data_IF_273206225845
#
_entry.id   IF_273206225845
#
_cell.length_a   1.000
_cell.length_b   1.000
_cell.length_c   1.000
_cell.angle_alpha   90.00
_cell.angle_beta   90.00
_cell.angle_gamma   90.00
#
_symmetry.space_group_name_H-M   'P 1'
#
loop_
_entity.id
_entity.type
_entity.pdbx_description
1 polymer ?
#
# COMPACT_ATOMS: atom_id res chain seq x y z
N UNK A 1 15.27 -12.09 -3.35
CA UNK A 1 14.83 -10.89 -2.93
C UNK A 1 13.22 -11.15 -2.79
N UNK A 2 12.50 -11.34 -1.88
CA UNK A 2 11.23 -11.26 -0.69
C UNK A 2 10.66 -10.05 -1.18
N UNK A 3 9.94 -9.01 -2.18
CA UNK A 3 9.82 -7.94 -2.28
C UNK A 3 9.35 -7.37 -0.65
N UNK A 4 10.31 -6.49 0.00
CA UNK A 4 10.37 -6.14 1.51
C UNK A 4 9.22 -4.56 1.31
N UNK A 5 8.45 -4.15 0.06
CA UNK A 5 7.71 -3.17 -0.56
C UNK A 5 6.45 -3.72 0.28
N UNK A 6 6.01 -5.12 0.08
CA UNK A 6 4.29 -5.13 0.14
C UNK A 6 4.11 -5.01 1.16
N UNK A 7 4.42 -4.77 2.42
CA UNK A 7 4.32 -4.98 4.12
C UNK A 7 4.41 -3.68 4.63
N UNK A 8 4.98 -2.40 3.99
CA UNK A 8 5.00 -1.29 4.54
C UNK A 8 4.18 -0.55 4.52
N UNK A 9 3.55 -0.93 2.69
CA UNK A 9 2.41 -0.33 2.12
C UNK A 9 1.33 -0.86 3.10
N UNK A 10 0.93 -2.36 3.22
CA UNK A 10 -0.18 -2.63 4.00
C UNK A 10 -0.33 -1.58 5.10
N UNK A 11 1.10 -0.87 5.96
CA UNK A 11 0.88 -0.38 7.17
C UNK A 11 0.17 1.17 6.99
N UNK A 12 0.22 1.68 5.94
CA UNK A 12 0.29 3.04 5.00
C UNK A 12 -1.17 2.64 4.51
N UNK A 13 -1.62 1.79 3.77
CA UNK A 13 -2.62 1.32 3.38
C UNK A 13 -3.95 1.17 4.55
N UNK A 14 -3.37 0.15 5.75
CA UNK A 14 -4.39 0.51 7.22
C UNK A 14 -4.71 1.65 8.03
N UNK A 15 -3.72 2.77 7.88
CA UNK A 15 -4.48 4.45 8.29
C UNK A 15 -5.76 4.96 7.27
N UNK A 16 -5.46 4.09 6.10
CA UNK A 16 -6.27 4.94 4.97
C UNK A 16 -7.63 3.60 5.25
N UNK A 17 -7.35 2.53 5.63
CA UNK A 17 -8.33 1.60 5.92
C UNK A 17 -10.22 2.04 6.00
N UNK A 18 -9.97 2.86 7.70
CA UNK A 18 -11.00 3.33 7.91
C UNK A 18 -11.69 4.49 7.22
N UNK A 19 -11.31 4.81 6.57
CA UNK A 19 -11.91 5.95 5.41
C UNK A 19 -12.33 5.46 4.12
N UNK A 20 -11.51 4.47 3.78
CA UNK A 20 -11.97 3.83 2.76
C UNK A 20 -13.38 2.72 2.77
N UNK A 21 -12.99 2.24 4.24
CA UNK A 21 -13.99 1.09 4.24
C UNK A 21 -15.59 2.13 4.67
N UNK A 22 -15.69 3.27 5.00
CA UNK A 22 -16.66 4.18 5.41
C UNK A 22 -16.99 4.74 3.80
N UNK A 23 -16.56 5.05 3.21
CA UNK A 23 -16.80 5.61 1.80
C UNK A 23 -17.44 4.48 1.23
N UNK A 24 -16.91 2.68 1.17
CA UNK A 24 -17.17 2.03 0.54
C UNK A 24 -18.89 1.75 1.20
N UNK A 25 -18.78 1.19 2.50
CA UNK A 25 -20.21 1.33 3.24
C UNK A 25 -21.24 1.97 3.07
N UNK A 26 -21.01 3.59 2.81
CA UNK A 26 -21.88 4.73 2.36
C UNK A 26 -22.31 4.15 0.55
N UNK A 27 -21.74 4.32 0.08
CA UNK A 27 -22.01 3.78 -1.45
C UNK A 27 -22.38 2.53 -1.69
N UNK A 28 -22.15 1.38 -0.89
CA UNK A 28 -23.26 0.39 -0.90
C UNK A 28 -24.02 0.03 -0.40
N UNK A 29 -24.60 0.67 0.65
CA UNK A 29 -25.80 0.77 1.29
C UNK A 29 -26.84 1.81 0.50
N UNK A 30 -26.07 3.18 -0.19
CA UNK A 30 -27.17 3.61 -0.77
C UNK A 30 -27.45 3.08 -2.28
N UNK A 31 -26.63 2.18 -2.90
CA UNK A 31 -26.79 1.07 -4.16
C UNK A 31 -27.67 -0.07 -3.22
N UNK A 32 -27.70 -0.21 -2.17
CA UNK A 32 -28.76 -1.69 -1.70
C UNK A 32 -30.49 -0.92 -1.14
N UNK A 33 -30.35 0.67 -1.07
CA UNK A 33 -31.37 1.58 -1.49
C UNK A 33 -31.85 1.55 -2.48
N UNK A 34 -31.44 1.89 -3.38
CA UNK A 34 -31.63 1.78 -5.10
C UNK A 34 -32.93 0.63 -5.22
N UNK A 35 -32.33 -0.90 -4.37
CA UNK A 35 -33.03 -1.85 -4.83
C UNK A 35 -34.69 -1.46 -4.39
N UNK A 36 -34.84 -0.67 -3.67
CA UNK A 36 -36.15 -0.39 -2.78
C UNK A 36 -36.66 0.08 -4.03
N UNK A 37 -35.91 1.32 -4.58
CA UNK A 37 -36.79 2.51 -5.36
C UNK A 37 -37.13 2.27 -6.35
N UNK A 38 -35.82 1.34 -7.49
CA UNK A 38 -36.21 0.77 -8.56
C UNK A 38 -37.50 0.43 -9.73
N UNK A 39 -37.98 -0.62 -8.37
CA UNK A 39 -39.14 -1.49 -9.10
C UNK A 39 -40.32 -0.47 -8.94
N UNK A 40 -40.75 0.44 -8.06
CA UNK A 40 -41.57 1.48 -8.46
C UNK A 40 -41.56 1.99 -9.52
N UNK A 41 -40.60 2.70 -9.58
CA UNK A 41 -40.00 3.37 -10.69
C UNK A 41 -40.56 2.79 -12.16
N UNK A 42 -40.28 1.79 -12.46
CA UNK A 42 -40.80 0.35 -13.59
C UNK A 42 -42.11 -0.17 -13.61
N UNK A 43 -43.18 0.45 -12.85
CA UNK A 43 -44.64 -0.01 -12.47
C UNK A 43 -44.33 -1.47 -11.74
N UNK A 44 -43.32 -2.02 -11.03
CA UNK A 44 -43.27 -3.16 -10.24
C UNK A 44 -44.02 -2.72 -8.85
N UNK A 45 -44.53 -3.56 -8.12
CA UNK A 45 -44.38 -3.27 -6.85
C UNK A 45 -43.99 -3.94 -5.82
N UNK A 46 -43.51 -3.88 -5.18
CA UNK A 46 -42.74 -4.44 -3.88
C UNK A 46 -43.26 -5.53 -3.72
N UNK A 47 -42.11 -6.86 -3.61
CA UNK A 47 -43.00 -8.02 -3.03
C UNK A 47 -42.93 -8.38 -1.60
N UNK A 48 -44.00 -8.81 -0.97
CA UNK A 48 -43.37 -8.69 0.61
C UNK A 48 -42.45 -9.83 0.91
N UNK A 49 -42.50 -10.86 -0.04
CA UNK A 49 -41.28 -11.72 0.49
C UNK A 49 -39.73 -11.21 0.03
N UNK A 50 -39.64 -10.13 -0.17
CA UNK A 50 -38.46 -9.86 -0.60
C UNK A 50 -38.01 -8.29 0.32
N UNK A 51 -38.85 -8.36 0.93
CA UNK A 51 -38.91 -6.56 1.64
C UNK A 51 -37.98 -7.22 2.52
N UNK A 52 -37.91 -8.35 3.68
CA UNK A 52 -36.94 -8.51 4.59
C UNK A 52 -35.58 -9.01 4.11
N UNK A 53 -34.79 -9.83 2.95
CA UNK A 53 -34.13 -9.54 2.71
C UNK A 53 -33.07 -7.99 2.41
N UNK A 54 -34.12 -7.24 1.99
CA UNK A 54 -33.56 -6.01 1.54
C UNK A 54 -33.36 -5.34 2.60
N UNK A 55 -34.22 -5.34 3.32
CA UNK A 55 -33.96 -4.40 4.86
C UNK A 55 -32.72 -4.82 5.35
N UNK A 56 -32.71 -6.27 6.12
CA UNK A 56 -31.90 -6.50 6.46
C UNK A 56 -30.28 -6.14 5.82
N UNK A 57 -30.45 -6.40 4.53
CA UNK A 57 -29.02 -5.93 3.82
C UNK A 57 -28.53 -4.26 4.38
N UNK A 58 -29.21 -3.55 4.36
CA UNK A 58 -29.92 -2.07 4.23
C UNK A 58 -29.01 -2.02 6.25
N UNK A 59 -29.70 -2.61 6.81
CA UNK A 59 -29.78 -2.76 8.15
C UNK A 59 -28.09 -2.89 8.47
N UNK A 60 -27.89 -4.36 8.04
CA UNK A 60 -26.18 -4.46 7.93
C UNK A 60 -25.13 -3.43 8.09
N UNK A 61 -25.55 -2.63 6.65
CA UNK A 61 -24.80 -1.50 6.05
C UNK A 61 -24.41 -0.52 6.76
N UNK A 62 -25.89 0.02 7.61
CA UNK A 62 -26.05 1.07 8.42
C UNK A 62 -25.59 0.60 9.95
N UNK A 63 -25.84 -0.75 10.64
CA UNK A 63 -25.10 -1.21 11.54
C UNK A 63 -23.62 -0.70 11.62
N UNK A 64 -22.95 -0.97 10.24
CA UNK A 64 -21.32 -1.64 10.04
C UNK A 64 -20.93 0.25 10.08
N UNK A 65 -21.36 1.34 9.35
CA UNK A 65 -21.91 2.67 9.46
C UNK A 65 -21.56 3.31 11.03
N UNK A 66 -22.41 2.52 11.65
CA UNK A 66 -22.48 3.74 12.93
C UNK A 66 -21.34 2.61 14.06
N UNK A 67 -21.27 1.39 13.79
CA UNK A 67 -19.74 0.87 14.46
C UNK A 67 -18.66 1.92 14.13
N UNK A 68 -18.06 1.68 12.77
CA UNK A 68 -16.67 2.82 12.32
C UNK A 68 -17.22 4.19 12.95
N UNK A 69 -18.04 4.47 13.15
CA UNK A 69 -18.25 6.44 13.15
C UNK A 69 -18.04 6.15 14.76
N UNK A 70 -18.54 5.01 15.43
CA UNK A 70 -18.10 5.22 17.10
C UNK A 70 -17.05 5.31 17.60
N UNK A 71 -16.28 4.12 16.32
CA UNK A 71 -14.70 4.01 16.68
C UNK A 71 -13.61 5.27 16.10
N UNK A 72 -14.21 6.32 15.94
CA UNK A 72 -13.97 7.65 15.50
C UNK A 72 -12.68 7.55 14.42
N UNK A 73 -11.78 8.38 14.73
CA UNK A 73 -10.64 8.07 14.03
C UNK A 73 -9.83 6.73 13.64
N UNK A 74 -9.70 6.00 14.62
CA UNK A 74 -8.63 4.61 14.34
C UNK A 74 -9.81 4.06 15.40
N UNK A 75 -10.82 3.32 14.52
CA UNK A 75 -11.18 1.88 15.02
C UNK A 75 -10.75 0.77 15.39
N UNK A 76 -11.32 0.01 16.81
CA UNK A 76 -10.36 -0.81 16.63
C UNK A 76 -10.66 -2.18 15.55
N UNK A 77 -9.54 -3.26 15.97
CA UNK A 77 -9.23 -4.56 14.94
C UNK A 77 -10.75 -4.95 14.89
N UNK A 78 -11.16 -5.41 15.95
CA UNK A 78 -12.67 -6.01 16.27
C UNK A 78 -13.79 -5.07 15.31
N UNK A 79 -13.77 -3.96 14.97
CA UNK A 79 -14.91 -3.26 14.75
C UNK A 79 -14.23 -3.24 12.90
N UNK A 80 -13.50 -3.47 12.53
CA UNK A 80 -12.93 -3.45 10.97
C UNK A 80 -13.39 -5.26 11.08
N UNK A 81 -13.37 -6.01 11.91
CA UNK A 81 -14.07 -7.38 11.54
C UNK A 81 -15.33 -7.51 11.23
N UNK A 82 -16.13 -7.18 12.14
CA UNK A 82 -17.67 -7.02 12.49
C UNK A 82 -17.88 -5.85 11.24
N UNK A 83 -17.56 -5.02 10.78
CA UNK A 83 -17.76 -4.23 9.52
C UNK A 83 -17.69 -5.09 8.55
N UNK A 84 -16.76 -5.51 7.96
CA UNK A 84 -16.41 -6.26 6.98
C UNK A 84 -17.11 -7.78 6.61
N UNK A 85 -17.47 -8.19 7.94
CA UNK A 85 -18.23 -9.68 7.73
C UNK A 85 -19.88 -8.66 7.83
N UNK A 86 -20.11 -8.03 8.32
CA UNK A 86 -21.46 -7.08 7.90
C UNK A 86 -21.17 -6.99 6.40
N UNK A 87 -20.50 -6.58 5.86
CA UNK A 87 -20.67 -5.88 4.42
C UNK A 87 -20.76 -7.21 3.57
N UNK A 88 -19.78 -8.50 3.69
CA UNK A 88 -19.59 -10.00 2.96
C UNK A 88 -21.23 -10.08 2.98
N UNK A 89 -21.99 -10.18 4.02
CA UNK A 89 -23.18 -11.06 4.37
C UNK A 89 -24.30 -10.04 4.05
N UNK A 90 -24.08 -8.82 3.56
CA UNK A 90 -25.04 -7.93 3.41
C UNK A 90 -25.41 -7.85 1.59
N UNK A 91 -24.51 -7.86 0.91
CA UNK A 91 -24.56 -8.14 -0.69
C UNK A 91 -25.52 -8.82 -0.89
N UNK A 92 -25.24 -10.38 -0.73
CA UNK A 92 -25.35 -11.57 -0.68
C UNK A 92 -27.19 -11.60 -0.73
N UNK A 93 -27.25 -11.05 0.72
CA UNK A 93 -28.80 -11.14 1.57
C UNK A 93 -29.52 -10.01 0.34
N UNK A 94 -29.26 -9.01 0.29
CA UNK A 94 -29.89 -7.93 -0.64
C UNK A 94 -30.24 -8.46 -2.37
N UNK A 95 -29.02 -9.09 -2.36
CA UNK A 95 -29.23 -9.90 -3.77
C UNK A 95 -30.47 -10.60 -3.87
N UNK A 96 -30.78 -11.27 -2.81
CA UNK A 96 -32.09 -12.93 -2.90
C UNK A 96 -32.77 -12.14 -2.91
N UNK A 97 -32.90 -11.18 -2.85
CA UNK A 97 -34.31 -10.30 -2.55
C UNK A 97 -34.86 -9.50 -3.67
N UNK A 98 -34.01 -8.91 -4.46
CA UNK A 98 -33.78 -8.53 -6.37
C UNK A 98 -34.80 -9.16 -6.84
N UNK A 99 -35.94 -8.63 -7.56
CA UNK A 99 -36.54 -8.88 -8.98
C UNK A 99 -36.23 -8.75 -10.07
N UNK A 100 -35.25 -7.44 -10.03
CA UNK A 100 -34.90 -7.13 -11.79
C UNK A 100 -33.56 -7.90 -11.94
N UNK A 101 -33.87 -8.48 -12.94
CA UNK A 101 -32.10 -8.84 -13.08
C UNK A 101 -30.73 -7.51 -13.41
N UNK A 102 -31.74 -6.60 -14.20
CA UNK A 102 -30.59 -5.04 -13.74
C UNK A 102 -30.43 -4.89 -12.26
N UNK A 103 -31.17 -4.72 -11.50
CA UNK A 103 -31.08 -4.56 -9.93
C UNK A 103 -30.03 -5.45 -9.40
N UNK A 104 -30.17 -6.57 -9.98
CA UNK A 104 -29.23 -7.89 -9.57
C UNK A 104 -27.92 -7.73 -10.26
N UNK A 105 -27.60 -7.01 -11.31
CA UNK A 105 -26.32 -6.37 -11.68
C UNK A 105 -25.79 -5.06 -11.32
N UNK A 106 -26.27 -4.27 -10.74
CA UNK A 106 -26.43 -3.23 -9.96
C UNK A 106 -26.24 -3.34 -8.25
N UNK A 107 -25.90 -4.11 -8.39
CA UNK A 107 -26.04 -5.00 -6.69
C UNK A 107 -24.66 -5.69 -6.80
N UNK A 108 -24.26 -6.72 -7.96
CA UNK A 108 -22.81 -7.11 -8.06
C UNK A 108 -21.48 -6.11 -7.98
N UNK A 109 -22.07 -5.08 -8.61
CA UNK A 109 -20.94 -3.79 -8.58
C UNK A 109 -20.49 -3.50 -7.01
N UNK A 110 -21.70 -3.23 -6.24
CA UNK A 110 -21.17 -3.73 -4.55
C UNK A 110 -20.19 -4.21 -4.12
N UNK A 111 -20.30 -5.64 -4.79
CA UNK A 111 -19.48 -7.20 -4.29
C UNK A 111 -18.11 -6.77 -4.80
N UNK A 112 -18.14 -5.76 -6.10
CA UNK A 112 -16.77 -5.98 -6.81
C UNK A 112 -15.97 -4.79 -6.05
N UNK A 113 -16.46 -3.67 -5.70
CA UNK A 113 -15.77 -2.65 -4.73
C UNK A 113 -15.29 -2.99 -3.39
N UNK A 114 -16.07 -4.13 -3.01
CA UNK A 114 -15.62 -5.18 -1.66
C UNK A 114 -14.39 -5.67 -2.06
N UNK A 115 -14.64 -6.90 -3.24
CA UNK A 115 -13.36 -7.40 -3.87
C UNK A 115 -12.21 -7.03 -3.39
N UNK A 116 -12.22 -5.31 -4.79
CA UNK A 116 -11.15 -4.99 -4.60
C UNK A 116 -10.64 -4.50 -3.30
N UNK A 117 -11.48 -3.83 -2.20
CA UNK A 117 -11.29 -3.81 -0.76
C UNK A 117 -10.09 -4.96 -0.22
N UNK A 118 -10.98 -5.96 -0.58
CA UNK A 118 -10.22 -7.52 -0.03
C UNK A 118 -8.88 -7.49 -0.29
N UNK A 119 -8.35 -7.06 -1.45
CA UNK A 119 -7.36 -7.48 -2.59
C UNK A 119 -6.33 -5.93 -1.67
N UNK A 120 -6.83 -4.93 -1.84
CA UNK A 120 -5.99 -4.37 -1.25
C UNK A 120 -5.64 -4.12 0.34
N UNK A 121 -6.46 -4.35 1.36
CA UNK A 121 -6.32 -4.55 2.76
C UNK A 121 -5.81 -5.99 3.66
N UNK A 122 -6.09 -7.27 2.41
CA UNK A 122 -6.18 -8.54 3.26
C UNK A 122 -4.63 -8.87 2.76
N UNK A 123 -4.19 -9.81 3.62
CA UNK A 123 -2.72 -10.56 3.10
C UNK A 123 -3.46 -11.23 1.88
N UNK A 124 -2.90 -11.85 0.48
CA UNK A 124 -3.22 -12.57 -0.10
C UNK A 124 -4.02 -13.73 -0.43
N UNK A 125 -3.77 -14.63 1.05
CA UNK A 125 -4.44 -15.59 1.00
C UNK A 125 -6.02 -15.81 2.10
N UNK A 126 -5.79 -14.43 2.97
CA UNK A 126 -6.83 -13.90 3.18
C UNK A 126 -7.89 -13.24 2.07
N UNK A 127 -7.45 -12.68 1.49
CA UNK A 127 -7.73 -12.00 0.34
C UNK A 127 -8.52 -13.00 -0.62
N UNK A 128 -8.14 -14.13 -1.07
CA UNK A 128 -8.52 -14.89 -1.61
C UNK A 128 -9.81 -15.78 -1.10
N UNK A 129 -8.93 -15.79 0.24
CA UNK A 129 -10.54 -16.95 0.64
C UNK A 129 -11.74 -15.62 0.92
N UNK A 130 -11.41 -14.67 1.28
CA UNK A 130 -12.85 -13.51 1.33
C UNK A 130 -13.26 -13.24 -0.29
N UNK A 131 -12.95 -13.00 -1.18
CA UNK A 131 -13.19 -12.95 -2.20
C UNK A 131 -14.14 -14.01 -2.94
N UNK A 132 -13.51 -15.73 -2.61
CA UNK A 132 -13.94 -16.70 -2.96
C UNK A 132 -15.26 -16.87 -2.08
N UNK A 133 -15.60 -16.63 -0.75
CA UNK A 133 -16.69 -16.37 0.24
C UNK A 133 -17.96 -15.54 -0.33
N UNK A 134 -17.71 -14.56 -0.90
CA UNK A 134 -18.23 -13.73 -1.23
C UNK A 134 -18.84 -13.52 -2.73
N UNK A 135 -18.04 -14.25 -3.55
CA UNK A 135 -19.01 -14.97 -4.81
C UNK A 135 -19.43 -15.91 -4.80
N UNK A 136 -18.98 -16.91 -3.78
CA UNK A 136 -19.94 -17.83 -3.13
C UNK A 136 -21.17 -17.66 -2.81
N UNK A 137 -21.18 -16.71 -1.79
CA UNK A 137 -22.53 -16.37 -1.11
C UNK A 137 -23.83 -15.62 -1.93
N UNK A 138 -22.64 -14.96 -3.47
CA UNK A 138 -23.16 -14.41 -4.26
C UNK A 138 -24.26 -15.07 -5.14
N UNK A 139 -23.31 -15.94 -5.65
CA UNK A 139 -24.18 -17.01 -6.07
C UNK A 139 -25.61 -17.36 -5.83
N UNK A 140 -25.69 -17.99 -4.28
CA UNK A 140 -26.37 -18.26 -4.03
C UNK A 140 -27.34 -17.58 -3.70
N UNK A 141 -27.17 -15.68 -3.57
CA UNK A 141 -28.11 -14.95 -3.52
C UNK A 141 -28.70 -14.69 -5.16
N UNK A 142 -28.29 -14.79 -6.03
CA UNK A 142 -29.05 -15.05 -7.05
C UNK A 142 -30.12 -16.44 -7.59
N UNK A 143 -29.76 -17.10 -7.36
CA UNK A 143 -30.05 -18.81 -7.23
C UNK A 143 -31.59 -18.14 -6.97
N UNK A 144 -31.14 -18.17 -5.16
CA UNK A 144 -32.67 -17.95 -4.43
C UNK A 144 -33.21 -16.69 -5.29
N UNK A 145 -33.13 -15.88 -5.69
CA UNK A 145 -33.88 -14.55 -6.39
C UNK A 145 -34.94 -14.53 -7.28
N UNK A 146 -36.15 -14.41 -6.52
CA UNK A 146 -37.11 -14.38 -7.06
C UNK A 146 -37.30 -13.83 -8.72
N UNK A 147 -36.21 -13.68 -9.11
CA UNK A 147 -35.58 -13.10 -10.51
C UNK A 147 -37.01 -13.15 -11.29
N UNK A 148 -37.22 -12.32 -12.41
CA UNK A 148 -38.01 -12.71 -13.48
C UNK A 148 -37.58 -11.04 -14.03
N UNK A 149 -37.75 -11.87 -15.94
CA UNK A 149 -37.43 -10.61 -16.66
C UNK A 149 -38.31 -10.46 -17.14
N UNK A 150 -39.23 -8.96 -16.85
CA UNK A 150 -40.95 -8.77 -16.58
C UNK A 150 -40.78 -7.32 -18.24
N UNK A 151 -39.61 -7.04 -18.46
CA UNK A 151 -39.65 -5.71 -18.90
C UNK A 151 -39.97 -5.71 -20.43
N UNK A 152 -39.40 -6.64 -20.74
CA UNK A 152 -38.79 -7.08 -22.77
C UNK A 152 -39.60 -8.45 -23.28
N UNK A 153 -40.34 -8.24 -23.88
CA UNK A 153 -41.48 -9.24 -24.81
C UNK A 153 -40.81 -10.34 -25.18
N UNK A 154 -39.97 -10.75 -24.81
CA UNK A 154 -38.97 -12.01 -25.07
C UNK A 154 -39.01 -12.93 -24.12
N UNK A 155 -39.31 -14.13 -24.56
CA UNK A 155 -39.67 -15.39 -23.52
C UNK A 155 -38.50 -15.81 -23.52
N UNK A 156 -37.98 -15.15 -22.53
CA UNK A 156 -36.32 -16.13 -22.18
C UNK A 156 -36.78 -16.67 -20.39
N UNK A 157 -36.10 -18.22 -20.42
CA UNK A 157 -36.65 -18.49 -19.19
C UNK A 157 -35.33 -18.21 -18.40
N UNK A 158 -36.25 -18.15 -17.01
CA UNK A 158 -35.26 -17.79 -16.02
C UNK A 158 -34.20 -18.26 -15.14
N UNK A 159 -33.88 -19.18 -16.14
CA UNK A 159 -32.65 -19.83 -15.53
C UNK A 159 -31.51 -19.44 -17.04
N UNK A 160 -31.92 -19.07 -17.64
CA UNK A 160 -31.06 -18.45 -18.73
C UNK A 160 -30.76 -17.35 -18.31
N UNK A 161 -31.61 -16.28 -17.30
CA UNK A 161 -31.37 -15.09 -17.13
C UNK A 161 -30.48 -15.03 -15.89
N UNK A 162 -30.99 -15.59 -14.84
CA UNK A 162 -29.81 -16.43 -14.16
C UNK A 162 -28.42 -16.80 -14.28
N UNK A 163 -28.39 -17.43 -15.24
CA UNK A 163 -26.91 -17.55 -15.95
C UNK A 163 -26.45 -16.61 -16.54
N UNK A 164 -26.90 -15.68 -17.13
CA UNK A 164 -26.36 -14.54 -17.53
C UNK A 164 -26.17 -13.53 -16.59
N UNK A 165 -26.53 -13.45 -15.58
CA UNK A 165 -26.24 -12.18 -14.32
C UNK A 165 -25.22 -13.13 -13.88
N UNK A 166 -24.80 -14.25 -13.47
CA UNK A 166 -23.92 -14.88 -12.67
C UNK A 166 -22.86 -15.14 -13.56
N UNK A 167 -22.72 -15.38 -14.35
CA UNK A 167 -21.32 -15.10 -15.43
C UNK A 167 -20.77 -13.91 -15.86
N UNK A 168 -21.67 -12.77 -15.82
CA UNK A 168 -21.46 -10.88 -15.80
C UNK A 168 -20.59 -11.17 -14.36
N UNK A 169 -21.62 -11.18 -13.48
CA UNK A 169 -21.15 -10.72 -11.68
C UNK A 169 -19.95 -11.73 -11.31
N UNK A 170 -20.11 -13.10 -11.94
CA UNK A 170 -18.78 -13.61 -11.49
C UNK A 170 -17.58 -12.89 -11.98
N UNK A 171 -17.60 -12.86 -13.26
CA UNK A 171 -16.58 -12.82 -13.96
C UNK A 171 -16.08 -11.10 -13.77
N UNK A 172 -16.95 -9.98 -13.65
CA UNK A 172 -16.81 -8.68 -12.97
C UNK A 172 -16.00 -8.78 -11.65
N UNK A 173 -16.55 -9.27 -10.83
CA UNK A 173 -15.94 -9.27 -9.30
C UNK A 173 -14.57 -10.25 -9.24
N UNK A 174 -14.52 -11.40 -9.96
CA UNK A 174 -13.13 -12.04 -9.61
C UNK A 174 -11.95 -11.21 -10.91
N UNK A 175 -12.23 -10.80 -12.04
CA UNK A 175 -11.48 -9.75 -12.48
C UNK A 175 -11.06 -8.80 -12.43
N UNK A 176 -11.67 -7.52 -11.32
CA UNK A 176 -11.68 -6.59 -10.96
C UNK A 176 -10.61 -6.58 -9.93
N UNK A 177 -10.77 -7.87 -8.86
CA UNK A 177 -10.26 -8.36 -7.56
C UNK A 177 -8.81 -8.64 -8.05
N UNK A 178 -8.39 -9.20 -9.49
CA UNK A 178 -7.50 -9.21 -10.40
C UNK A 178 -6.93 -8.56 -10.55
N UNK A 179 -7.31 -7.85 -11.62
CA UNK A 179 -7.15 -6.70 -11.97
C UNK A 179 -6.56 -5.24 -11.34
N UNK A 180 -7.57 -5.20 -10.54
CA UNK A 180 -6.52 -3.94 -9.19
C UNK A 180 -6.04 -4.27 -8.32
N UNK A 181 -5.29 -5.49 -8.12
CA UNK A 181 -4.84 -6.13 -7.36
C UNK A 181 -3.01 -6.15 -8.00
N UNK A 182 -3.10 -6.59 -9.51
CA UNK A 182 -1.89 -5.67 -10.25
C UNK A 182 -1.81 -4.51 -10.28
N UNK A 183 -2.96 -3.76 -10.70
CA UNK A 183 -2.43 -2.18 -10.67
C UNK A 183 -2.13 -1.55 -9.29
N UNK A 184 -3.03 -1.95 -8.19
CA UNK A 184 -2.12 -1.22 -7.17
C UNK A 184 -0.76 -1.47 -6.84
N UNK A 185 -0.41 -2.95 -7.03
CA UNK A 185 1.16 -3.38 -7.11
C UNK A 185 1.98 -2.78 -7.66
N UNK A 186 1.86 -2.60 -8.79
CA UNK A 186 2.50 -1.58 -10.15
C UNK A 186 2.75 -0.27 -9.43
N UNK A 187 1.75 0.25 -8.88
CA UNK A 187 1.65 1.60 -8.59
C UNK A 187 2.81 1.83 -7.36
N UNK A 188 2.21 0.63 -6.39
CA UNK A 188 3.24 0.80 -5.77
C UNK A 188 4.54 0.96 -5.57
N UNK A 189 4.94 -0.53 -6.46
CA UNK A 189 6.65 -0.70 -6.64
C UNK A 189 6.94 0.40 -7.65
N UNK A 190 6.44 1.13 -8.64
CA UNK A 190 6.90 2.29 -8.88
C UNK A 190 6.91 3.50 -7.98
N UNK A 191 6.40 3.61 -6.67
CA UNK A 191 6.05 4.51 -6.20
C UNK A 191 7.22 4.84 -5.40
N UNK A 192 7.95 3.40 -4.98
CA UNK A 192 8.38 2.94 -3.47
C UNK A 192 10.19 2.51 -4.30
N UNK A 193 10.23 2.84 -5.81
CA UNK A 193 11.73 2.33 -5.97
C UNK A 193 12.26 3.98 -6.96
N UNK A 194 13.32 4.22 -7.02
CA UNK A 194 13.94 5.21 -7.59
C UNK A 194 14.31 4.78 -9.17
N UNK A 195 13.75 5.58 -10.34
CA UNK A 195 14.03 5.09 -11.30
C UNK A 195 14.87 4.77 -12.39
N UNK A 196 16.21 5.68 -11.57
CA UNK A 196 17.51 5.51 -12.27
C UNK A 196 18.28 3.96 -11.74
N UNK A 197 18.27 4.15 -10.24
CA UNK A 197 19.43 3.46 -9.41
C UNK A 197 18.27 1.92 -9.42
N UNK A 198 16.64 1.95 -9.52
CA UNK A 198 16.27 0.14 -8.85
C UNK A 198 16.23 0.36 -7.89
N UNK A 199 16.86 0.75 -6.74
CA UNK A 199 16.72 0.40 -5.26
C UNK A 199 15.51 1.65 -4.86
N UNK A 200 15.61 1.52 -3.63
CA UNK A 200 14.58 2.18 -3.08
C UNK A 200 14.54 3.31 -2.46
N UNK A 201 13.47 4.03 -3.07
CA UNK A 201 13.17 5.65 -3.01
C UNK A 201 13.42 6.00 -1.93
N UNK A 202 13.25 7.35 -1.72
CA UNK A 202 12.36 7.73 0.06
C UNK A 202 11.96 7.39 0.46
N UNK A 203 10.40 7.31 -0.03
CA UNK A 203 9.21 6.92 0.48
C UNK A 203 9.12 5.17 0.41
N UNK A 204 9.81 4.30 -0.04
CA UNK A 204 10.12 3.30 -0.19
C UNK A 204 10.85 2.77 0.87
N UNK A 205 12.27 4.01 1.20
CA UNK A 205 12.74 3.17 2.22
C UNK A 205 11.81 3.47 4.07
N UNK A 206 11.48 4.81 3.61
CA UNK A 206 10.68 5.09 5.33
C UNK A 206 9.37 4.07 5.63
N UNK A 207 8.92 3.23 4.66
CA UNK A 207 8.05 2.35 4.44
C UNK A 207 8.82 1.14 4.92
N UNK A 208 9.84 0.85 4.39
CA UNK A 208 10.11 -0.76 4.67
C UNK A 208 11.25 -0.39 5.80
N UNK A 209 11.29 0.61 6.77
CA UNK A 209 12.20 0.53 8.32
C UNK A 209 10.53 0.37 8.80
N UNK A 210 10.18 0.96 8.67
CA UNK A 210 8.61 0.89 9.45
C UNK A 210 8.72 -0.38 10.06
N UNK A 211 8.32 -1.38 8.52
CA UNK A 211 8.18 -2.55 8.41
C UNK A 211 9.34 -3.51 9.32
N UNK A 212 10.22 -3.27 9.18
CA UNK A 212 11.41 -4.05 9.66
C UNK A 212 11.31 -3.92 11.47
N UNK A 213 10.90 -2.38 11.83
CA UNK A 213 10.86 -2.41 13.00
C UNK A 213 9.43 -3.17 13.56
N UNK A 214 8.02 -3.17 12.99
CA UNK A 214 7.07 -3.86 13.32
C UNK A 214 7.28 -5.32 13.39
N UNK A 215 7.84 -5.78 12.29
CA UNK A 215 9.03 -7.39 12.53
C UNK A 215 9.48 -7.98 13.33
N UNK A 216 10.33 -6.82 13.80
CA UNK A 216 11.21 -7.15 15.24
C UNK A 216 10.28 -7.33 16.15
N UNK A 217 9.21 -6.58 16.34
CA UNK A 217 8.29 -6.70 17.84
C UNK A 217 8.60 -5.94 18.49
N UNK A 218 7.99 -5.76 19.87
CA UNK A 218 7.79 -4.74 20.99
C UNK A 218 8.97 -4.67 21.93
N UNK A 219 9.81 -5.73 21.82
CA UNK A 219 11.39 -5.50 22.51
C UNK A 219 12.80 -4.00 22.18
N UNK A 220 14.06 -4.68 22.62
CA UNK A 220 14.78 -3.44 22.64
C UNK A 220 15.49 -3.87 21.10
N UNK A 221 14.72 -3.52 19.99
CA UNK A 221 15.08 -3.32 18.94
C UNK A 221 16.22 -2.56 18.83
N UNK A 222 17.26 -3.27 17.70
CA UNK A 222 18.21 -2.57 17.63
C UNK A 222 18.27 -2.08 16.14
N UNK A 223 18.91 -1.04 15.94
CA UNK A 223 18.59 -0.28 14.18
C UNK A 223 20.01 0.19 14.50
N UNK A 224 20.63 0.01 13.22
CA UNK A 224 21.54 0.91 12.35
C UNK A 224 21.70 1.39 11.19
N UNK A 225 21.18 2.86 11.01
CA UNK A 225 21.26 3.63 10.05
C UNK A 225 22.48 4.09 9.38
N UNK A 226 23.09 3.86 8.35
CA UNK A 226 24.32 4.64 7.57
C UNK A 226 23.51 5.59 6.14
N UNK A 227 24.24 6.90 6.03
CA UNK A 227 24.10 7.64 5.24
C UNK A 227 25.33 7.34 4.37
N UNK A 228 24.85 7.49 2.83
CA UNK A 228 26.32 7.50 2.41
C UNK A 228 25.99 8.69 1.20
N UNK A 229 27.09 9.09 0.54
CA UNK A 229 26.76 10.34 -0.11
C UNK A 229 28.45 10.30 -1.53
N UNK A 230 27.91 10.33 -2.41
CA UNK A 230 28.95 10.37 -3.56
C UNK A 230 30.31 10.86 -3.35
N UNK A 231 31.29 11.03 -3.76
CA UNK A 231 31.91 12.04 -3.39
C UNK A 231 32.44 12.74 -4.25
N UNK A 232 32.64 13.99 -4.63
CA UNK A 232 33.06 14.70 -5.96
C UNK A 232 31.49 14.97 -7.05
N UNK A 233 30.73 14.53 -6.63
CA UNK A 233 29.20 14.14 -7.53
C UNK A 233 29.19 15.29 -8.43
N UNK A 234 29.34 16.41 -8.14
CA UNK A 234 29.16 17.46 -8.61
C UNK A 234 30.09 17.98 -9.69
N UNK A 235 31.16 17.55 -9.12
CA UNK A 235 32.80 17.88 -10.34
C UNK A 235 32.46 17.08 -11.55
N UNK A 236 31.73 15.06 -11.06
CA UNK A 236 31.83 14.60 -12.22
C UNK A 236 30.80 14.98 -12.96
N UNK A 237 29.54 15.19 -12.78
CA UNK A 237 28.17 16.12 -13.59
C UNK A 237 28.81 17.58 -14.36
N UNK A 238 29.76 18.35 -13.91
CA UNK A 238 30.20 19.18 -14.45
C UNK A 238 31.14 19.18 -15.36
N UNK A 239 32.33 17.94 -15.64
CA UNK A 239 33.36 18.02 -16.86
C UNK A 239 32.46 16.59 -17.44
N UNK A 240 31.71 15.87 -17.11
CA UNK A 240 31.33 14.22 -17.79
C UNK A 240 29.87 14.78 -18.21
N UNK A 241 29.30 15.40 -17.87
CA UNK A 241 27.78 15.59 -18.09
C UNK A 241 27.04 14.66 -17.11
N UNK A 242 25.71 15.04 -17.28
CA UNK A 242 24.75 14.06 -16.02
C UNK A 242 24.89 12.73 -16.54
N UNK A 243 24.80 12.50 -17.67
CA UNK A 243 24.81 10.76 -18.00
C UNK A 243 25.73 10.27 -17.55
N UNK A 244 26.98 10.58 -17.62
CA UNK A 244 28.25 10.07 -17.18
C UNK A 244 27.95 9.83 -15.19
N UNK A 245 27.43 11.16 -14.58
CA UNK A 245 26.92 11.15 -13.06
C UNK A 245 25.89 9.95 -12.90
N UNK A 246 24.96 10.04 -14.01
CA UNK A 246 23.85 8.96 -13.87
C UNK A 246 24.24 7.25 -13.88
N UNK A 247 25.53 7.26 -14.30
CA UNK A 247 26.29 5.90 -14.49
C UNK A 247 27.18 5.48 -13.21
N UNK A 248 27.68 6.55 -12.69
CA UNK A 248 28.31 6.57 -10.87
C UNK A 248 27.02 6.68 -9.94
N UNK A 249 25.90 6.60 -10.39
CA UNK A 249 24.71 6.89 -8.81
C UNK A 249 24.58 4.65 -9.23
N UNK A 250 24.44 4.33 -10.68
CA UNK A 250 24.22 3.40 -11.12
C UNK A 250 24.99 1.97 -10.66
N UNK A 251 26.26 2.74 -11.27
CA UNK A 251 27.56 1.70 -10.49
C UNK A 251 27.51 1.64 -8.85
N UNK A 252 27.46 2.81 -8.02
CA UNK A 252 27.52 2.81 -6.71
C UNK A 252 26.36 2.10 -6.20
N UNK A 253 25.15 1.93 -6.84
CA UNK A 253 24.26 1.34 -6.17
C UNK A 253 23.74 -0.12 -6.56
N UNK A 254 24.58 -0.26 -7.77
CA UNK A 254 25.04 -1.89 -8.18
C UNK A 254 26.10 -2.27 -6.94
N UNK A 255 27.22 -1.67 -6.58
CA UNK A 255 28.17 -2.29 -5.77
C UNK A 255 27.58 -2.69 -4.04
N UNK A 256 27.03 -0.97 -4.08
CA UNK A 256 26.34 -1.36 -2.44
C UNK A 256 25.10 -3.09 -2.82
N UNK A 257 24.65 -3.02 -3.67
CA UNK A 257 23.37 -3.67 -3.53
C UNK A 257 23.54 -5.61 -3.67
N UNK A 258 25.11 -5.44 -4.14
CA UNK A 258 25.60 -7.12 -4.48
C UNK A 258 26.82 -7.65 -2.41
N UNK A 259 27.00 -6.08 -1.89
CA UNK A 259 27.65 -6.41 -0.88
C UNK A 259 27.11 -6.15 0.64
N UNK A 260 25.67 -5.44 0.51
CA UNK A 260 24.97 -5.31 1.50
C UNK A 260 24.84 -6.54 2.45
N UNK A 261 24.39 -6.75 3.41
CA UNK A 261 24.14 -8.06 4.65
C UNK A 261 22.66 -8.16 3.94
N UNK A 262 22.25 -9.52 4.20
CA UNK A 262 20.82 -10.04 4.46
C UNK A 262 20.18 -9.32 4.79
N UNK A 263 18.88 -8.73 4.37
CA UNK A 263 18.09 -8.49 5.42
C UNK A 263 18.06 -6.58 5.26
N UNK A 264 19.40 -5.82 5.25
CA UNK A 264 19.82 -4.60 4.62
C UNK A 264 18.50 -4.13 4.00
N UNK A 265 17.94 -2.90 4.12
CA UNK A 265 17.12 -2.23 3.44
C UNK A 265 18.52 -1.06 2.56
N UNK A 266 18.18 -0.74 1.45
CA UNK A 266 18.99 0.24 0.76
C UNK A 266 18.53 0.70 -0.10
N UNK A 267 18.54 2.62 -0.12
CA UNK A 267 17.87 3.23 -0.38
C UNK A 267 18.73 4.39 -1.25
N UNK A 268 18.14 5.03 -2.28
CA UNK A 268 18.82 6.68 -3.04
C UNK A 268 17.33 7.75 -2.45
N UNK A 269 17.99 8.38 -1.70
CA UNK A 269 17.15 9.29 -1.12
C UNK A 269 16.94 10.57 -1.36
N UNK A 270 18.05 10.67 -2.09
CA UNK A 270 18.40 12.48 -2.77
C UNK A 270 18.81 12.01 -4.36
N UNK A 271 19.74 13.60 -4.62
CA UNK A 271 20.72 13.14 -5.58
C UNK A 271 21.67 12.53 -6.07
N UNK A 272 22.78 12.31 -5.15
CA UNK A 272 23.80 11.33 -4.61
C UNK A 272 23.96 10.81 -3.08
N UNK A 273 22.69 10.86 -2.46
CA UNK A 273 22.45 10.73 -1.39
C UNK A 273 21.82 9.17 -1.59
N UNK A 274 22.34 7.92 -0.54
CA UNK A 274 21.74 6.69 -0.22
C UNK A 274 21.95 6.45 0.96
N UNK A 275 21.18 5.39 1.48
CA UNK A 275 20.69 5.05 3.58
C UNK A 275 20.49 4.18 2.86
N UNK A 276 21.69 3.35 3.80
CA UNK A 276 21.32 1.62 4.27
C UNK A 276 21.07 1.48 5.54
N UNK A 277 19.71 0.90 5.83
CA UNK A 277 19.74 0.30 7.71
C UNK A 277 19.50 -1.47 7.94
N UNK A 278 19.80 -1.39 8.54
CA UNK A 278 19.77 -2.85 9.20
C UNK A 278 18.92 -2.92 10.70
N UNK A 279 17.80 -3.39 10.58
CA UNK A 279 17.03 -3.61 12.24
C UNK A 279 17.05 -5.11 12.55
N UNK A 280 17.65 -5.23 13.93
CA UNK A 280 18.08 -6.46 14.82
C UNK A 280 19.19 -7.05 15.01
N UNK A 281 19.35 -8.49 14.75
CA UNK A 281 20.22 -9.06 15.34
C UNK A 281 21.84 -8.75 14.54
N UNK A 282 21.76 -8.38 13.37
CA UNK A 282 23.69 -7.85 12.00
C UNK A 282 23.55 -6.89 12.39
N UNK A 283 22.35 -5.79 13.03
CA UNK A 283 22.45 -4.14 13.08
C UNK A 283 24.28 -3.65 13.23
N UNK A 284 24.68 -4.08 14.10
CA UNK A 284 25.97 -3.98 14.81
C UNK A 284 27.42 -3.96 13.86
N UNK A 285 27.07 -4.82 13.13
CA UNK A 285 28.16 -5.41 11.91
C UNK A 285 28.16 -4.20 10.53
N UNK A 286 26.45 -3.63 10.18
CA UNK A 286 26.87 -2.65 9.47
C UNK A 286 27.83 -1.01 9.26
N UNK A 287 28.55 -0.95 10.40
CA UNK A 287 29.35 0.04 10.01
C UNK A 287 30.49 -0.35 9.85
N UNK A 288 30.73 -1.75 10.61
CA UNK A 288 32.19 -2.04 9.73
C UNK A 288 32.40 -3.15 8.42
N UNK A 289 31.21 -3.33 8.15
CA UNK A 289 31.10 -3.41 6.90
C UNK A 289 31.15 -2.48 5.77
N UNK A 290 30.58 -1.21 6.36
CA UNK A 290 30.70 -0.16 5.32
C UNK A 290 31.80 0.69 5.14
N UNK A 291 32.52 0.47 6.38
CA UNK A 291 34.30 0.59 6.10
C UNK A 291 34.80 0.21 5.66
N UNK A 292 34.67 -1.17 5.26
CA UNK A 292 35.24 -1.64 4.25
C UNK A 292 34.62 -1.80 2.70
N UNK A 293 33.69 -1.11 2.41
CA UNK A 293 32.86 -1.15 1.14
C UNK A 293 33.57 0.10 0.73
N UNK A 294 33.32 1.16 1.67
CA UNK A 294 34.01 2.41 1.01
C UNK A 294 35.46 2.36 0.59
N UNK A 295 36.02 1.74 1.14
CA UNK A 295 37.97 1.33 0.90
C UNK A 295 38.02 0.82 -0.70
N UNK A 296 36.89 -0.15 -0.82
CA UNK A 296 37.03 -1.25 -1.81
C UNK A 296 36.47 -0.71 -3.43
N UNK A 297 35.73 0.10 -2.73
CA UNK A 297 34.51 0.78 -3.95
C UNK A 297 35.19 1.54 -5.25
N UNK A 298 35.28 0.91 -6.61
CA UNK A 298 35.29 2.14 -7.39
C UNK A 298 35.05 3.30 -7.63
N UNK A 299 33.88 3.38 -6.83
CA UNK A 299 33.48 5.21 -6.71
C UNK A 299 33.36 5.29 -5.72
N UNK A 300 34.30 6.66 -5.04
CA UNK A 300 34.57 7.08 -3.77
C UNK A 300 32.86 7.89 -3.32
N UNK A 301 33.15 7.46 -2.11
CA UNK A 301 31.71 7.65 -1.12
C UNK A 301 32.65 8.31 0.47
N UNK A 302 31.40 9.04 1.12
CA UNK A 302 31.41 9.12 2.37
C UNK A 302 30.19 8.71 3.16
N UNK A 303 30.58 8.33 3.97
CA UNK A 303 29.28 7.66 5.42
C UNK A 303 29.33 8.25 6.31
N UNK A 304 28.16 7.94 7.12
CA UNK A 304 27.89 8.42 8.71
C UNK A 304 27.17 7.72 8.89
N UNK A 305 27.36 6.99 10.23
CA UNK A 305 26.23 6.21 11.17
C UNK A 305 26.24 6.51 12.15
N UNK A 306 24.61 5.80 12.58
CA UNK A 306 23.72 5.91 13.90
C UNK A 306 22.96 4.97 14.03
N UNK A 307 23.50 4.55 15.51
CA UNK A 307 22.87 3.31 16.49
C UNK A 307 21.97 3.02 17.22
N UNK A 308 21.07 2.64 17.31
CA UNK A 308 20.42 3.28 18.67
C UNK A 308 19.61 1.64 19.06
N UNK A 309 18.92 1.96 20.44
CA UNK A 309 18.53 0.21 20.85
C UNK A 309 17.18 0.62 21.75
N UNK A 310 15.99 0.43 21.49
CA UNK A 310 14.45 0.53 22.28
C UNK A 310 14.09 1.55 21.93
N UNK A 311 14.51 2.56 20.96
CA UNK A 311 13.32 3.81 20.38
C UNK A 311 12.36 3.34 19.96
N UNK A 312 11.00 3.87 19.96
CA UNK A 312 9.98 3.28 19.36
C UNK A 312 9.88 4.28 18.20
N UNK A 313 9.99 5.39 17.61
CA UNK A 313 10.37 6.31 16.33
C UNK A 313 12.16 6.77 16.00
N UNK A 314 13.00 5.57 16.42
CA UNK A 314 14.37 6.03 16.10
C UNK A 314 14.62 7.00 14.87
N UNK A 315 13.87 6.71 13.98
CA UNK A 315 14.56 7.24 12.58
C UNK A 315 14.65 8.37 12.09
N UNK A 316 14.09 9.34 12.68
CA UNK A 316 14.73 10.92 12.60
C UNK A 316 15.39 11.19 13.90
N UNK A 317 15.91 10.55 14.52
CA UNK A 317 16.93 10.56 15.25
C UNK A 317 18.30 9.75 14.96
N UNK A 318 18.04 8.91 14.41
CA UNK A 318 19.41 8.30 13.68
C UNK A 318 20.15 9.07 12.05
N UNK A 319 18.66 9.31 11.41
CA UNK A 319 18.87 10.05 10.24
C UNK A 319 19.84 11.57 10.47
N UNK A 320 19.84 12.12 11.83
CA UNK A 320 19.97 13.91 12.40
C UNK A 320 21.55 13.04 13.15
N UNK A 321 21.42 12.13 13.64
CA UNK A 321 23.05 11.71 14.17
C UNK A 321 23.97 11.31 13.15
N UNK A 322 23.78 10.36 12.30
CA UNK A 322 24.43 9.87 10.89
C UNK A 322 24.87 11.23 10.15
N UNK A 323 24.20 12.22 9.81
CA UNK A 323 24.15 13.00 8.70
C UNK A 323 25.41 13.66 9.70
N UNK A 324 25.53 14.21 10.71
CA UNK A 324 26.48 14.74 11.18
C UNK A 324 27.57 13.73 11.37
N UNK A 325 27.72 12.78 11.53
CA UNK A 325 28.64 11.85 11.22
C UNK A 325 29.31 12.22 9.98
N UNK A 326 28.07 11.62 9.04
CA UNK A 326 28.95 11.76 7.27
C UNK A 326 29.52 13.81 6.94
N UNK A 327 28.58 14.59 7.42
CA UNK A 327 29.36 16.11 7.58
C UNK A 327 30.80 16.26 8.20
N UNK A 328 30.85 15.01 9.58
CA UNK A 328 32.28 15.05 9.74
C UNK A 328 33.21 14.05 9.16
N UNK A 329 32.92 13.42 8.60
CA UNK A 329 33.81 12.61 7.67
C UNK A 329 34.38 13.41 6.38
N UNK A 330 33.03 13.89 5.83
CA UNK A 330 33.44 14.79 4.85
C UNK A 330 34.79 15.75 4.59
N UNK A 331 34.61 16.62 5.79
CA UNK A 331 35.47 17.26 6.33
C UNK A 331 36.85 17.11 6.60
N UNK A 332 36.78 15.67 6.81
CA UNK A 332 38.62 15.05 6.92
C UNK A 332 38.87 14.48 5.56
N UNK A 333 38.31 14.26 5.03
CA UNK A 333 38.84 14.00 3.41
C UNK A 333 38.47 15.36 2.16
N UNK A 334 37.95 16.23 2.58
CA UNK A 334 38.17 17.63 1.65
C UNK A 334 37.93 18.38 2.61
N UNK A 335 38.65 19.01 3.19
CA UNK A 335 38.81 20.53 4.06
C UNK A 335 38.25 21.82 3.21
N UNK A 336 37.29 22.38 3.91
CA UNK A 336 36.84 23.49 3.32
C UNK A 336 38.29 24.08 2.40
N UNK A 337 38.35 25.05 1.51
CA UNK A 337 39.34 25.57 0.93
C UNK A 337 39.32 27.08 2.06
N UNK A 338 40.48 27.19 2.46
CA UNK A 338 41.02 28.48 3.33
C UNK A 338 39.97 29.48 3.23
N UNK A 339 39.67 30.84 4.04
CA UNK A 339 38.87 31.96 3.80
C UNK A 339 39.89 32.68 2.49
N UNK A 340 39.34 33.34 1.89
CA UNK A 340 40.30 33.88 0.59
C UNK A 340 40.40 34.97 1.59
N UNK A 341 42.16 34.93 1.56
CA UNK A 341 42.61 36.53 2.20
C UNK A 341 42.73 37.89 1.81
N UNK A 342 42.02 38.55 2.86
CA UNK A 342 40.96 39.81 2.64
C UNK A 342 42.33 39.74 2.04
N UNK A 343 42.29 41.28 0.63
CA UNK A 343 43.30 41.85 0.15
C UNK A 343 43.52 43.47 1.74
N UNK A 344 44.56 43.15 1.93
CA UNK A 344 45.05 44.38 2.85
C UNK A 344 44.97 45.51 2.04
N UNK A 345 44.37 46.12 2.26
CA UNK A 345 44.46 47.25 2.01
C UNK A 345 45.68 48.32 2.31
N UNK A 346 46.71 48.33 1.47
CA UNK A 346 47.63 49.08 2.15
C UNK A 346 47.25 50.24 1.82
N UNK A 347 47.01 51.68 2.90
CA UNK A 347 46.77 52.76 3.16
C UNK A 347 48.37 53.08 2.93
N UNK A 348 48.78 53.65 1.19
CA UNK A 348 50.10 54.58 1.65
C UNK A 348 49.20 56.10 1.91
#
# INVERSE_FOLDING_TARGET
MRPLAASSVDTVLQDYQPRILRRYLWITTALHLAGFVLPPMVGLSIRPETVAARTAGVVLGVFALVVLHRGGRRPSRRAYQVCTAAALLATPIVMSGLVLAVAQLLCAIAAMFLAMYFVVFYPKRQSRLLVGCLTGLMVVGVVVAPTAFTLVPVEVDTVTVKAAVLVVAVTCVLGAAEMFGSLTRTLIESASTDGLTALLNRAGFELAFRHALESAGTGQVSVTLVLIDVDQFKSTNDHYGHAAGDAVLVDLANYLAEHMPSGALLARVGGDEFVTCVVGEHHAELPGAMAQLARESPTPFSFGAASCTGEADPLTALYRTADRELYTAKQRQHPPDPPADEPTLRTG
#
